data_IF_590992813446
#
_entry.id   IF_590992813446
#
_cell.length_a   1.000
_cell.length_b   1.000
_cell.length_c   1.000
_cell.angle_alpha   90.00
_cell.angle_beta   90.00
_cell.angle_gamma   90.00
#
_symmetry.space_group_name_H-M   'P 1'
#
loop_
_entity.id
_entity.type
_entity.pdbx_description
1 polymer ?
#
# COMPACT_ATOMS: atom_id res chain seq x y z
N UNK A 1 12.02 18.34 -2.27
CA UNK A 1 11.16 18.57 -1.01
C UNK A 1 12.28 19.10 0.22
N UNK A 2 11.89 19.52 1.43
CA UNK A 2 12.60 19.38 2.35
C UNK A 2 12.58 18.25 3.71
N UNK A 3 14.22 18.22 3.85
CA UNK A 3 14.47 16.43 4.44
C UNK A 3 15.45 16.38 5.15
N UNK A 4 15.45 15.57 6.13
CA UNK A 4 17.06 15.59 6.84
C UNK A 4 18.33 15.10 5.81
N UNK A 5 18.96 15.54 5.62
CA UNK A 5 20.41 15.34 4.93
C UNK A 5 21.29 14.19 5.75
N UNK A 6 21.58 12.85 5.32
CA UNK A 6 22.60 12.05 6.45
C UNK A 6 23.55 12.35 6.28
N UNK A 7 24.06 12.84 7.62
CA UNK A 7 25.65 12.83 8.07
C UNK A 7 26.31 11.47 8.41
N UNK A 8 27.26 11.70 8.08
CA UNK A 8 28.26 10.19 8.84
C UNK A 8 27.84 9.95 10.23
N UNK A 9 27.78 8.93 10.67
CA UNK A 9 27.62 8.99 11.73
C UNK A 9 28.54 9.07 13.29
N UNK A 10 29.69 9.24 12.83
CA UNK A 10 31.18 9.98 13.48
C UNK A 10 30.90 11.00 13.61
N UNK A 11 29.57 12.00 13.35
CA UNK A 11 29.88 13.37 13.22
C UNK A 11 29.55 13.90 14.33
N UNK A 12 28.24 12.27 15.11
CA UNK A 12 27.78 12.55 16.34
C UNK A 12 27.05 14.08 16.20
N UNK A 13 26.26 14.25 15.14
CA UNK A 13 25.16 15.42 15.06
C UNK A 13 24.02 14.67 14.35
N UNK A 14 22.92 15.18 14.55
CA UNK A 14 21.36 15.04 14.02
C UNK A 14 21.54 15.39 12.38
N UNK A 15 21.23 14.91 11.88
CA UNK A 15 21.17 14.89 9.88
C UNK A 15 20.33 16.51 10.44
N UNK A 16 20.65 17.39 8.94
CA UNK A 16 20.17 18.78 9.53
C UNK A 16 19.40 19.08 8.11
N UNK A 17 18.18 19.53 8.28
CA UNK A 17 17.13 20.12 7.31
C UNK A 17 17.64 20.91 6.19
N UNK A 18 17.41 20.02 5.28
CA UNK A 18 17.80 20.51 3.96
C UNK A 18 16.71 20.22 2.57
N UNK A 19 16.57 21.40 1.88
CA UNK A 19 15.56 21.20 0.49
C UNK A 19 16.29 20.20 -0.01
N UNK A 20 16.41 18.88 -0.42
CA UNK A 20 17.13 17.37 -1.30
C UNK A 20 15.98 17.10 -1.71
N UNK A 21 15.82 16.87 -2.90
CA UNK A 21 15.22 16.09 -3.58
C UNK A 21 14.14 16.99 -4.67
N UNK A 22 13.82 15.89 -5.85
CA UNK A 22 12.66 16.53 -7.08
C UNK A 22 11.85 15.57 -7.28
N UNK A 23 10.62 16.04 -6.74
CA UNK A 23 9.03 15.24 -7.05
C UNK A 23 8.59 15.78 -8.21
N UNK A 24 7.82 15.14 -9.08
CA UNK A 24 6.98 15.59 -10.27
C UNK A 24 5.57 15.01 -9.84
N UNK A 25 4.87 16.30 -9.79
CA UNK A 25 3.14 15.67 -9.88
C UNK A 25 2.18 16.03 -10.96
N UNK A 26 1.75 15.03 -11.64
CA UNK A 26 1.11 15.75 -13.12
C UNK A 26 -0.01 15.08 -12.74
N UNK A 27 -1.45 15.38 -13.26
CA UNK A 27 -2.78 15.27 -13.04
C UNK A 27 -3.68 15.92 -13.82
N UNK A 28 -4.94 15.65 -13.47
CA UNK A 28 -6.06 16.31 -14.29
C UNK A 28 -7.16 16.29 -13.24
N UNK A 29 -7.75 17.63 -13.66
CA UNK A 29 -8.73 17.93 -12.15
C UNK A 29 -9.74 17.79 -13.51
N UNK A 30 -11.23 17.75 -12.96
CA UNK A 30 -12.67 17.87 -13.27
C UNK A 30 -13.03 18.67 -12.05
N UNK A 31 -14.38 19.58 -12.57
CA UNK A 31 -14.98 19.81 -11.75
C UNK A 31 -16.19 20.78 -12.46
N UNK A 32 -17.21 19.98 -12.27
CA UNK A 32 -18.59 19.94 -12.89
C UNK A 32 -19.47 20.48 -11.90
N UNK A 33 -20.56 21.53 -12.35
CA UNK A 33 -21.55 21.79 -11.21
C UNK A 33 -22.59 22.51 -11.86
N UNK A 34 -24.01 22.00 -11.81
CA UNK A 34 -25.10 21.94 -12.29
C UNK A 34 -25.96 22.59 -11.27
N UNK A 35 -26.79 24.04 -11.82
CA UNK A 35 -27.82 24.11 -11.04
C UNK A 35 -28.78 24.48 -11.80
N UNK A 36 -30.19 24.33 -10.92
CA UNK A 36 -31.38 24.51 -11.84
C UNK A 36 -32.84 24.92 -10.83
N UNK A 37 -33.45 25.87 -11.10
CA UNK A 37 -35.22 25.87 -10.69
C UNK A 37 -35.97 25.09 -11.51
N UNK A 38 -36.67 24.20 -10.66
CA UNK A 38 -37.68 23.74 -11.36
C UNK A 38 -38.84 24.30 -10.26
N UNK A 39 -39.98 25.43 -10.76
CA UNK A 39 -40.77 25.66 -9.91
C UNK A 39 -40.79 26.05 -8.73
N UNK A 40 -40.93 25.93 -7.77
CA UNK A 40 -40.16 25.82 -6.44
C UNK A 40 -39.52 25.20 -5.78
N UNK A 41 -38.85 24.16 -6.41
CA UNK A 41 -37.59 23.50 -6.08
C UNK A 41 -36.04 24.11 -6.77
N UNK A 42 -35.47 24.25 -5.71
CA UNK A 42 -33.94 24.78 -6.29
C UNK A 42 -33.19 23.66 -6.23
N UNK A 43 -32.25 22.80 -7.40
CA UNK A 43 -31.75 21.77 -7.21
C UNK A 43 -30.08 21.92 -7.63
N UNK A 44 -29.03 21.25 -6.86
CA UNK A 44 -27.93 21.71 -7.31
C UNK A 44 -27.09 20.71 -7.40
N UNK A 45 -26.34 19.96 -8.39
CA UNK A 45 -25.36 18.90 -8.54
C UNK A 45 -23.87 19.27 -8.38
N UNK A 46 -22.76 19.17 -7.75
CA UNK A 46 -21.48 19.11 -7.77
C UNK A 46 -20.83 17.96 -7.93
N UNK A 47 -20.28 18.16 -8.74
CA UNK A 47 -19.21 16.59 -8.98
C UNK A 47 -17.96 16.99 -8.89
N UNK A 48 -16.83 16.81 -8.66
CA UNK A 48 -15.33 16.80 -8.63
C UNK A 48 -14.43 15.68 -8.66
N UNK A 49 -13.42 15.27 -9.80
CA UNK A 49 -12.64 14.44 -9.72
C UNK A 49 -11.21 14.71 -9.94
N UNK A 50 -10.48 14.20 -9.24
CA UNK A 50 -9.03 14.41 -9.26
C UNK A 50 -7.64 13.06 -10.10
N UNK A 51 -7.03 13.27 -10.50
CA UNK A 51 -6.57 12.36 -11.20
C UNK A 51 -4.56 12.76 -10.87
N UNK A 52 -4.13 12.27 -10.06
CA UNK A 52 -2.71 12.35 -10.05
C UNK A 52 -1.80 11.20 -10.00
N UNK A 53 -1.03 11.52 -11.02
CA UNK A 53 0.48 10.86 -10.75
C UNK A 53 1.53 11.35 -10.29
N UNK A 54 2.34 10.80 -9.06
CA UNK A 54 3.86 11.53 -8.48
C UNK A 54 4.38 10.71 -9.22
N UNK A 55 5.83 10.82 -9.17
CA UNK A 55 7.04 10.56 -9.64
C UNK A 55 8.00 11.15 -8.55
N UNK A 56 8.61 10.64 -7.85
CA UNK A 56 10.53 11.17 -7.37
C UNK A 56 11.65 11.04 -8.38
N UNK A 57 11.70 12.14 -8.84
CA UNK A 57 12.63 12.66 -10.08
C UNK A 57 14.33 12.41 -9.49
N UNK A 58 14.24 12.85 -8.31
CA UNK A 58 15.36 12.67 -7.65
C UNK A 58 15.52 13.05 -5.84
N UNK A 59 15.99 11.77 -5.42
CA UNK A 59 16.11 11.48 -3.57
C UNK A 59 17.13 12.46 -3.29
N UNK A 60 17.66 13.03 -3.99
CA UNK A 60 18.85 13.53 -3.50
C UNK A 60 20.07 13.37 -2.42
N UNK A 61 20.43 11.73 -2.37
CA UNK A 61 21.48 11.20 -2.17
C UNK A 61 22.00 10.26 -3.10
N UNK A 62 23.23 9.39 -3.14
CA UNK A 62 23.85 8.84 -3.82
C UNK A 62 23.51 7.81 -3.97
N UNK A 63 22.64 7.30 -3.45
CA UNK A 63 21.87 5.79 -3.45
C UNK A 63 20.96 6.31 -4.30
N UNK A 64 19.95 7.41 -4.69
CA UNK A 64 18.74 7.66 -5.72
C UNK A 64 17.41 6.87 -4.26
N UNK A 65 17.67 6.02 -3.57
CA UNK A 65 16.55 5.19 -2.73
C UNK A 65 16.64 5.60 -1.29
N UNK A 66 15.89 5.56 -1.04
CA UNK A 66 15.36 4.94 0.60
C UNK A 66 14.63 3.82 0.83
N UNK A 67 14.66 3.40 2.54
CA UNK A 67 13.44 2.49 2.70
C UNK A 67 13.36 2.44 4.71
N UNK A 68 11.74 2.38 4.88
CA UNK A 68 11.41 2.59 6.03
C UNK A 68 10.53 1.71 6.71
N UNK A 69 10.23 1.97 7.56
CA UNK A 69 8.56 1.19 8.39
C UNK A 69 9.05 -0.14 8.45
N UNK A 70 10.13 -0.57 8.97
CA UNK A 70 10.51 -1.72 9.14
C UNK A 70 9.90 -1.97 10.56
N UNK A 71 9.24 -3.63 11.04
CA UNK A 71 8.59 -3.55 12.35
C UNK A 71 8.94 -5.27 12.64
N UNK A 72 10.29 -4.62 13.00
CA UNK A 72 11.41 -6.11 13.05
C UNK A 72 10.45 -6.95 14.20
N UNK A 73 9.72 -6.51 15.00
CA UNK A 73 9.48 -7.34 16.06
C UNK A 73 7.76 -8.72 15.61
N UNK A 74 7.43 -8.14 14.20
CA UNK A 74 6.92 -8.41 13.60
C UNK A 74 7.11 -9.59 12.74
N UNK A 75 8.35 -9.08 12.68
CA UNK A 75 9.40 -10.22 10.87
C UNK A 75 9.28 -9.79 10.48
N UNK A 76 8.58 -8.17 9.78
CA UNK A 76 8.60 -7.83 8.91
C UNK A 76 9.70 -6.47 8.18
N UNK A 77 10.23 -6.43 7.51
CA UNK A 77 11.49 -5.58 7.11
C UNK A 77 10.81 -4.22 6.84
N UNK A 78 11.43 -3.62 6.09
CA UNK A 78 11.42 -2.38 5.99
C UNK A 78 10.33 -2.62 4.62
N UNK A 79 9.16 -1.87 4.16
CA UNK A 79 8.30 -2.25 3.53
C UNK A 79 7.68 -0.76 2.52
N UNK A 80 8.30 0.10 3.29
CA UNK A 80 8.23 1.62 2.33
C UNK A 80 8.94 1.85 1.58
N UNK A 81 9.20 2.07 0.17
CA UNK A 81 10.32 2.23 -0.09
C UNK A 81 10.04 3.81 -0.70
N UNK A 82 11.10 4.53 -1.41
CA UNK A 82 11.67 5.38 -2.32
C UNK A 82 12.45 5.04 -3.56
N UNK A 83 12.26 5.38 -4.80
CA UNK A 83 12.98 5.28 -5.59
C UNK A 83 12.97 6.32 -6.75
N UNK A 84 13.91 6.76 -7.12
CA UNK A 84 14.18 7.72 -8.26
C UNK A 84 13.35 6.84 -9.76
N UNK A 85 12.54 7.43 -10.09
CA UNK A 85 11.59 7.06 -11.39
C UNK A 85 10.46 6.04 -11.03
N UNK A 86 10.55 6.55 -9.21
CA UNK A 86 9.17 5.31 -9.14
C UNK A 86 7.84 6.37 -8.60
N UNK A 87 6.52 5.96 -8.35
CA UNK A 87 5.54 6.41 -7.26
C UNK A 87 6.29 6.97 -5.78
N UNK A 88 5.81 7.47 -4.80
CA UNK A 88 6.37 7.91 -4.17
C UNK A 88 5.23 8.22 -2.64
N UNK A 89 5.85 7.67 -1.35
CA UNK A 89 6.24 6.28 -1.53
C UNK A 89 5.49 5.18 -2.21
N UNK A 90 5.87 3.96 -2.21
CA UNK A 90 5.29 2.72 -2.64
C UNK A 90 5.73 1.64 -1.45
N UNK A 91 4.52 0.65 -1.81
CA UNK A 91 5.16 -0.85 -0.81
C UNK A 91 5.94 -1.83 -1.52
N UNK A 92 6.91 -2.16 -0.99
CA UNK A 92 7.78 -3.23 -1.24
C UNK A 92 7.99 -4.43 -0.87
N UNK A 93 7.79 -5.56 -1.64
CA UNK A 93 8.07 -7.00 -1.07
C UNK A 93 7.81 -7.96 -2.22
N UNK A 94 7.40 -9.55 -1.64
CA UNK A 94 6.81 -10.44 -2.40
C UNK A 94 5.62 -10.40 -3.28
N UNK A 95 5.89 -10.57 -4.34
CA UNK A 95 4.83 -11.74 -5.45
C UNK A 95 3.93 -12.55 -4.38
N UNK A 96 2.48 -12.67 -3.96
CA UNK A 96 2.37 -13.86 -4.11
C UNK A 96 1.52 -14.40 -5.19
N UNK A 97 1.69 -15.41 -4.89
CA UNK A 97 1.30 -16.90 -6.64
C UNK A 97 0.26 -17.45 -5.88
N UNK A 98 -0.54 -17.31 -4.55
CA UNK A 98 -1.43 -18.11 -4.48
C UNK A 98 -0.95 -18.70 -3.13
N UNK A 99 -2.20 -19.93 -2.52
CA UNK A 99 -1.64 -20.73 -1.16
C UNK A 99 -1.46 -21.90 -1.73
N UNK A 100 -0.47 -22.62 -1.20
CA UNK A 100 -0.25 -23.68 -1.04
C UNK A 100 -1.56 -24.67 -0.39
N UNK A 101 -2.15 -25.60 -0.81
CA UNK A 101 -3.43 -26.19 -0.48
C UNK A 101 -3.20 -27.68 -0.37
N UNK A 102 -2.37 -28.41 -0.81
CA UNK A 102 -2.14 -29.72 -0.43
C UNK A 102 -0.75 -30.03 -0.27
N UNK A 103 -0.44 -31.41 0.15
CA UNK A 103 0.38 -31.63 0.83
C UNK A 103 1.56 -31.85 -0.49
N UNK A 104 1.28 -32.40 -1.66
CA UNK A 104 1.91 -32.71 -2.96
C UNK A 104 1.84 -31.17 -3.19
N UNK A 105 1.63 -30.53 -3.33
CA UNK A 105 1.98 -28.88 -3.74
C UNK A 105 2.86 -28.35 -2.58
N UNK A 106 2.89 -28.49 -1.87
CA UNK A 106 3.80 -28.09 -0.54
C UNK A 106 5.51 -28.90 -0.84
N UNK A 107 5.04 -30.23 -1.22
CA UNK A 107 6.70 -30.73 -1.69
C UNK A 107 6.76 -30.84 -2.60
N UNK A 108 6.70 -30.24 -3.97
CA UNK A 108 6.62 -29.70 -4.88
C UNK A 108 7.45 -28.85 -4.82
N UNK A 109 6.35 -27.64 -4.24
CA UNK A 109 7.52 -25.84 -4.05
C UNK A 109 8.55 -26.14 -3.20
N UNK A 110 8.96 -27.02 -2.38
CA UNK A 110 9.90 -27.35 -1.51
C UNK A 110 11.28 -27.94 -1.85
N UNK A 111 10.64 -29.14 -2.80
CA UNK A 111 11.65 -29.85 -4.13
C UNK A 111 12.25 -28.07 -5.01
N UNK A 112 11.25 -27.62 -5.79
CA UNK A 112 12.09 -26.50 -6.54
C UNK A 112 12.82 -25.37 -5.68
N UNK A 113 12.30 -25.07 -4.71
CA UNK A 113 12.90 -23.78 -3.80
C UNK A 113 13.76 -24.00 -2.62
N UNK A 114 13.91 -24.98 -2.71
CA UNK A 114 14.36 -25.64 -0.98
C UNK A 114 13.95 -24.91 -0.07
N UNK A 115 12.43 -24.79 -0.06
CA UNK A 115 11.72 -24.29 1.27
C UNK A 115 11.16 -25.45 2.27
N UNK A 116 10.67 -24.76 2.93
CA UNK A 116 9.96 -25.83 4.24
C UNK A 116 8.50 -25.03 4.21
N UNK A 117 8.19 -25.20 3.07
CA UNK A 117 6.49 -24.75 3.32
C UNK A 117 5.37 -25.59 3.57
N UNK A 118 4.23 -25.57 3.81
CA UNK A 118 3.39 -26.51 4.42
C UNK A 118 1.83 -26.19 3.70
N UNK A 119 1.25 -27.04 3.43
CA UNK A 119 -0.32 -26.35 3.44
C UNK A 119 -1.05 -25.28 4.31
N UNK A 120 -1.17 -24.22 3.65
CA UNK A 120 -1.67 -22.93 4.25
C UNK A 120 -0.78 -21.90 4.32
N UNK A 121 0.47 -22.15 3.53
CA UNK A 121 1.77 -20.74 3.37
C UNK A 121 1.47 -20.25 2.11
N UNK A 122 1.54 -19.13 1.65
CA UNK A 122 1.70 -18.38 0.82
C UNK A 122 2.88 -19.02 -0.14
N UNK A 123 2.75 -19.36 -1.45
CA UNK A 123 3.53 -19.80 -2.53
C UNK A 123 3.67 -17.67 -3.41
N UNK A 124 5.03 -17.91 -3.71
CA UNK A 124 5.93 -16.52 -3.43
C UNK A 124 5.89 -16.70 -5.21
N UNK A 125 5.85 -15.90 -6.16
CA UNK A 125 6.38 -15.76 -7.77
C UNK A 125 8.18 -15.50 -7.77
N UNK A 126 8.69 -16.46 -8.26
CA UNK A 126 10.40 -16.38 -8.56
C UNK A 126 10.34 -15.08 -9.90
N UNK A 127 10.95 -13.61 -9.70
CA UNK A 127 10.85 -12.65 -10.39
C UNK A 127 12.20 -13.16 -11.74
N UNK A 128 13.11 -13.83 -10.82
CA UNK A 128 14.70 -14.06 -11.67
C UNK A 128 14.42 -14.76 -11.94
N UNK A 129 14.07 -16.31 -11.84
CA UNK A 129 13.99 -17.29 -12.88
C UNK A 129 14.97 -18.43 -12.54
N UNK A 130 15.78 -17.79 -10.96
CA UNK A 130 16.81 -18.47 -10.67
C UNK A 130 16.62 -20.04 -9.97
N UNK A 131 15.45 -20.23 -9.71
CA UNK A 131 15.51 -21.33 -8.80
C UNK A 131 15.31 -20.73 -7.06
N UNK A 132 15.23 -19.55 -7.05
CA UNK A 132 15.16 -19.17 -5.15
C UNK A 132 14.05 -18.76 -5.41
N UNK A 133 14.07 -18.38 -3.84
CA UNK A 133 13.26 -16.96 -3.71
C UNK A 133 13.39 -16.41 -2.80
N UNK A 134 14.23 -15.01 -2.78
CA UNK A 134 14.90 -14.20 -2.29
C UNK A 134 14.76 -12.48 -2.20
N UNK A 135 15.54 -12.08 -1.60
CA UNK A 135 15.48 -10.48 -1.84
C UNK A 135 15.60 -10.08 -3.13
N UNK A 136 15.62 -10.71 -4.21
CA UNK A 136 16.04 -9.95 -5.44
C UNK A 136 14.39 -10.14 -5.77
N UNK A 137 13.52 -11.20 -5.70
CA UNK A 137 12.26 -11.51 -6.23
C UNK A 137 11.62 -10.40 -5.48
N UNK A 138 11.99 -9.34 -4.70
CA UNK A 138 10.80 -8.08 -4.25
C UNK A 138 10.25 -7.49 -5.49
N UNK A 139 9.24 -7.02 -5.39
CA UNK A 139 8.89 -5.58 -5.97
C UNK A 139 8.05 -5.06 -5.96
N UNK A 140 7.57 -3.88 -6.55
CA UNK A 140 6.31 -2.82 -6.48
C UNK A 140 5.06 -3.25 -5.97
N UNK A 141 4.71 -4.07 -5.01
CA UNK A 141 3.44 -4.48 -4.79
C UNK A 141 2.18 -3.76 -4.29
N UNK A 142 2.63 -1.93 -4.73
CA UNK A 142 1.34 -0.99 -3.99
C UNK A 142 1.95 0.26 -3.84
N UNK A 143 0.83 1.30 -3.94
CA UNK A 143 1.12 2.35 -3.29
C UNK A 143 0.23 3.26 -2.72
N UNK A 144 0.65 3.93 -1.42
CA UNK A 144 -0.47 4.69 -0.75
C UNK A 144 -1.31 5.62 -0.87
N UNK A 145 -0.15 6.07 -2.06
CA UNK A 145 -1.13 7.37 -3.12
C UNK A 145 -2.47 7.14 -3.79
N UNK A 146 -3.61 7.13 -3.63
CA UNK A 146 -4.49 7.08 -4.85
C UNK A 146 -4.20 7.84 -6.11
N UNK A 147 -4.85 6.85 -6.87
CA UNK A 147 -4.83 6.92 -8.40
C UNK A 147 -5.91 8.55 -8.78
N UNK A 148 -6.93 8.50 -8.14
CA UNK A 148 -7.99 8.81 -8.32
C UNK A 148 -8.84 9.39 -6.95
N UNK A 149 -9.62 10.74 -7.13
CA UNK A 149 -10.08 11.04 -5.69
C UNK A 149 -11.36 11.74 -6.42
N UNK A 150 -12.42 11.59 -6.23
CA UNK A 150 -14.04 11.98 -6.31
C UNK A 150 -14.62 12.65 -5.46
N UNK A 151 -15.44 13.75 -5.24
CA UNK A 151 -16.55 14.31 -4.70
C UNK A 151 -17.78 14.36 -5.01
N UNK A 152 -18.84 14.28 -4.59
CA UNK A 152 -20.17 14.43 -4.83
C UNK A 152 -20.92 15.17 -4.08
N UNK A 153 -21.57 16.45 -4.47
CA UNK A 153 -22.53 17.11 -3.87
C UNK A 153 -23.80 17.63 -3.98
N UNK A 154 -24.82 16.96 -3.17
CA UNK A 154 -26.02 16.93 -3.94
C UNK A 154 -26.94 17.99 -2.78
N UNK A 155 -27.53 19.31 -3.18
CA UNK A 155 -28.63 19.49 -2.49
C UNK A 155 -30.13 20.04 -3.28
N UNK A 156 -30.75 20.05 -2.39
CA UNK A 156 -32.19 20.91 -3.10
C UNK A 156 -32.49 21.64 -1.73
N UNK A 157 -33.72 22.66 -2.30
CA UNK A 157 -33.95 23.64 -1.74
C UNK A 157 -35.95 23.38 -1.88
N UNK A 158 -36.61 23.48 -1.14
CA UNK A 158 -38.30 23.18 -1.67
C UNK A 158 -38.98 24.12 -0.63
N UNK A 159 -39.57 25.37 -0.57
CA UNK A 159 -40.18 25.82 0.02
C UNK A 159 -39.99 26.22 1.65
N UNK A 160 -38.62 26.48 1.80
CA UNK A 160 -38.14 26.72 3.13
C UNK A 160 -37.83 24.88 4.16
N UNK A 161 -37.57 23.76 3.12
CA UNK A 161 -36.66 22.85 3.18
C UNK A 161 -35.73 22.52 2.85
N UNK A 162 -34.35 22.39 3.24
CA UNK A 162 -33.13 22.05 2.60
C UNK A 162 -32.93 20.78 2.85
N UNK A 163 -32.17 20.13 1.78
CA UNK A 163 -31.44 18.63 1.68
C UNK A 163 -29.97 18.90 1.38
N UNK A 164 -29.21 18.45 1.96
CA UNK A 164 -27.85 18.05 1.22
C UNK A 164 -26.90 17.11 1.61
N UNK A 165 -26.80 16.31 0.53
CA UNK A 165 -25.56 15.25 0.67
C UNK A 165 -24.80 14.94 0.19
N UNK A 166 -23.13 14.84 0.92
CA UNK A 166 -21.78 14.24 -0.02
C UNK A 166 -21.60 13.43 0.08
N UNK A 167 -21.03 12.86 -0.86
CA UNK A 167 -19.97 11.60 -1.45
C UNK A 167 -18.77 11.99 -1.70
N UNK A 168 -18.00 11.29 -1.14
CA UNK A 168 -16.17 11.69 -1.36
C UNK A 168 -15.57 10.09 -1.43
N UNK A 169 -15.02 9.58 -2.42
CA UNK A 169 -14.11 8.49 -2.22
C UNK A 169 -12.34 8.63 -3.08
N UNK A 170 -12.10 7.64 -2.94
CA UNK A 170 -10.76 7.32 -3.71
C UNK A 170 -10.52 6.22 -3.97
N UNK A 171 -9.64 5.87 -5.35
CA UNK A 171 -9.20 4.38 -5.42
C UNK A 171 -7.68 4.43 -6.11
N UNK A 172 -7.39 3.58 -6.48
CA UNK A 172 -5.95 3.39 -6.73
C UNK A 172 -4.86 3.22 -5.74
N UNK A 173 -5.32 3.41 -4.70
CA UNK A 173 -4.26 3.32 -3.21
C UNK A 173 -4.39 1.69 -2.59
N UNK A 174 -3.39 1.42 -2.04
CA UNK A 174 -3.30 0.41 -1.25
C UNK A 174 -3.03 0.30 0.07
N UNK A 175 -3.05 -0.41 0.66
CA UNK A 175 -3.08 -0.37 2.45
C UNK A 175 -2.42 -1.73 2.63
N UNK A 176 -1.28 -1.44 3.08
CA UNK A 176 -0.47 -2.21 4.21
C UNK A 176 -1.31 -2.53 5.46
N UNK A 177 -1.64 -3.94 5.08
CA UNK A 177 -2.18 -4.11 6.72
C UNK A 177 -1.40 -5.12 7.96
N UNK A 178 -1.21 -4.27 8.86
CA UNK A 178 -0.17 -5.11 10.00
C UNK A 178 -1.35 -5.25 11.07
N UNK A 179 -2.79 -5.49 10.95
CA UNK A 179 -3.67 -5.69 11.83
C UNK A 179 -3.34 -6.97 12.86
N UNK A 180 -2.80 -7.98 11.99
CA UNK A 180 -2.69 -9.25 12.58
C UNK A 180 -0.71 -9.11 12.89
N UNK A 181 -0.60 -9.48 14.15
CA UNK A 181 1.27 -9.77 14.18
C UNK A 181 1.41 -11.20 14.10
N UNK A 182 2.15 -11.09 13.03
CA UNK A 182 2.83 -12.76 12.94
C UNK A 182 3.52 -13.41 14.19
N UNK A 183 3.94 -12.67 15.29
CA UNK A 183 4.95 -12.81 16.52
C UNK A 183 4.18 -13.02 17.67
N UNK A 184 3.12 -12.52 17.39
CA UNK A 184 2.00 -12.73 18.69
C UNK A 184 1.39 -13.74 18.43
N UNK A 185 1.10 -15.19 18.86
CA UNK A 185 0.40 -15.91 18.38
C UNK A 185 -0.96 -15.86 18.91
N UNK A 186 -1.12 -15.37 20.41
CA UNK A 186 -2.22 -15.07 21.91
C UNK A 186 -2.89 -13.70 21.47
N UNK A 187 -2.43 -13.00 20.20
CA UNK A 187 -3.51 -11.61 20.19
C UNK A 187 -4.98 -12.07 20.33
N UNK A 188 -5.98 -11.20 20.87
CA UNK A 188 -6.79 -11.11 20.71
C UNK A 188 -7.31 -11.01 19.17
N UNK A 189 -7.99 -12.05 18.49
CA UNK A 189 -8.51 -11.44 16.80
C UNK A 189 -9.78 -11.11 16.86
N UNK A 190 -9.53 -10.02 15.53
CA UNK A 190 -11.53 -9.81 15.58
C UNK A 190 -12.14 -10.76 15.08
N UNK A 191 -13.95 -10.76 15.72
CA UNK A 191 -14.30 -12.32 15.00
C UNK A 191 -14.44 -12.59 14.03
N UNK A 192 -13.88 -11.71 12.85
CA UNK A 192 -13.81 -12.12 11.07
C UNK A 192 -12.69 -12.13 10.76
N UNK A 193 -11.66 -11.98 11.24
CA UNK A 193 -10.51 -12.65 11.46
C UNK A 193 -10.25 -14.69 11.74
N UNK A 194 -11.66 -14.96 12.71
CA UNK A 194 -11.46 -16.26 13.25
C UNK A 194 -11.71 -17.13 12.12
N UNK A 195 -10.86 -18.46 12.15
CA UNK A 195 -11.77 -19.74 11.37
C UNK A 195 -13.13 -19.75 11.42
N UNK A 196 -13.88 -18.87 10.82
CA UNK A 196 -15.58 -19.35 11.39
C UNK A 196 -15.22 -20.94 10.51
N UNK A 197 -15.40 -21.99 11.15
CA UNK A 197 -15.35 -23.80 11.26
C UNK A 197 -15.57 -23.92 9.81
N UNK A 198 -14.58 -25.12 9.62
CA UNK A 198 -14.07 -25.38 8.44
C UNK A 198 -14.01 -24.81 6.67
N UNK A 199 -12.52 -25.02 6.50
CA UNK A 199 -11.96 -24.70 5.46
C UNK A 199 -11.15 -23.32 5.06
N UNK A 200 -11.00 -22.26 6.19
CA UNK A 200 -10.65 -21.08 6.50
C UNK A 200 -8.81 -21.62 6.90
N UNK A 201 -7.71 -21.80 5.89
CA UNK A 201 -6.43 -22.34 6.28
C UNK A 201 -5.51 -20.87 7.02
N UNK A 202 -5.37 -20.57 7.72
CA UNK A 202 -4.96 -19.05 7.79
C UNK A 202 -3.50 -19.42 7.96
N UNK A 203 -2.99 -18.45 6.68
CA UNK A 203 -1.25 -18.58 6.67
C UNK A 203 -0.49 -18.08 7.74
N UNK A 204 0.21 -18.90 8.22
CA UNK A 204 1.53 -19.26 8.68
C UNK A 204 2.46 -18.69 8.25
N UNK A 205 3.33 -17.36 8.78
CA UNK A 205 4.72 -16.76 8.34
C UNK A 205 5.58 -17.27 8.47
N UNK A 206 6.36 -17.91 7.48
CA UNK A 206 7.67 -18.96 7.91
C UNK A 206 8.15 -18.21 8.38
N UNK A 207 8.87 -19.01 9.56
CA UNK A 207 10.00 -18.13 10.74
C UNK A 207 11.28 -18.46 9.72
N UNK A 208 11.80 -18.03 9.03
CA UNK A 208 13.10 -17.78 8.89
C UNK A 208 14.25 -17.43 9.93
N UNK A 209 15.01 -18.53 10.52
CA UNK A 209 15.84 -18.66 11.40
C UNK A 209 16.94 -18.46 11.03
N UNK A 210 18.49 -18.07 11.96
CA UNK A 210 19.60 -17.81 10.47
C UNK A 210 20.49 -19.53 10.46
#
# INVERSE_FOLDING_TARGET
>A
MLREKPTPGYVGLRAPFANSGIMDNSGWEFDISYRTEIQDVSLGIKANASYLKNTLVDYGNASGENSWGNVAAAGIDNFIYQKNGMPNPYFYGYRMDGLIQTQEEADEYNFKYNQSAKPGDVRFKDLTGDGAIDDKDREMIGKPNPDWTFGLTLTAEWKGLDFYAFFQGVTGNKIFDISKRADIPLQNLPSWMLPTSRHSIICRSLKVLP
#
